data_IF_694138226573
#
_entry.id   IF_694138226573
#
_cell.length_a   1.000
_cell.length_b   1.000
_cell.length_c   1.000
_cell.angle_alpha   90.00
_cell.angle_beta   90.00
_cell.angle_gamma   90.00
#
_symmetry.space_group_name_H-M   'P 1'
#
loop_
_entity.id
_entity.type
_entity.pdbx_description
1 polymer ?
#
# COMPACT_ATOMS: atom_id res chain seq x y z
N UNK A 1 1.08 8.13 -7.10
CA UNK A 1 0.06 7.98 -6.91
C UNK A 1 -0.37 7.10 -5.85
N UNK A 2 -1.59 7.22 -4.65
CA UNK A 2 -1.40 6.33 -3.78
C UNK A 2 -3.32 5.35 -4.23
N UNK A 3 -2.64 4.40 -3.85
CA UNK A 3 -4.11 3.21 -3.99
C UNK A 3 -4.45 3.01 -3.03
N UNK A 4 -5.83 3.39 -2.20
CA UNK A 4 -6.27 3.26 -0.94
C UNK A 4 -6.11 4.88 -0.36
N UNK A 5 -5.94 5.93 -0.58
CA UNK A 5 -5.45 7.32 -0.20
C UNK A 5 -6.00 7.38 0.67
N UNK A 6 -6.94 7.36 1.41
CA UNK A 6 -7.90 7.55 2.65
C UNK A 6 -6.95 6.70 4.16
N UNK A 7 -6.38 5.48 3.63
CA UNK A 7 -5.54 5.23 4.39
C UNK A 7 -5.07 5.75 5.36
N UNK A 8 -4.80 5.23 7.12
CA UNK A 8 -4.07 6.26 8.17
C UNK A 8 -2.43 6.30 6.97
N UNK A 9 -1.81 5.31 6.83
CA UNK A 9 -0.56 5.32 6.35
C UNK A 9 -0.22 5.89 4.87
N UNK A 10 -1.44 6.12 4.08
CA UNK A 10 -1.50 6.65 2.74
C UNK A 10 -1.60 8.30 2.96
N UNK A 11 -2.54 8.80 3.81
CA UNK A 11 -2.55 10.14 4.27
C UNK A 11 -0.94 10.57 4.61
N UNK A 12 -0.58 10.23 5.37
CA UNK A 12 0.47 10.04 6.22
C UNK A 12 1.70 10.51 4.88
N UNK A 13 1.89 9.78 4.13
CA UNK A 13 2.47 9.63 3.17
C UNK A 13 1.99 10.38 2.17
N UNK A 14 0.85 11.26 2.01
CA UNK A 14 0.51 11.98 0.79
C UNK A 14 0.89 13.56 1.76
N UNK A 15 1.02 14.01 2.84
CA UNK A 15 1.67 15.12 3.42
C UNK A 15 3.04 15.17 3.32
N UNK A 16 3.69 13.91 3.43
CA UNK A 16 5.96 13.88 3.18
C UNK A 16 5.78 14.35 1.78
N UNK A 17 5.03 13.82 0.69
CA UNK A 17 5.34 13.80 -0.13
C UNK A 17 5.09 15.32 -1.02
N UNK A 18 3.56 15.82 -0.40
CA UNK A 18 3.54 17.08 -0.24
C UNK A 18 4.60 18.36 0.36
N UNK A 19 4.75 18.09 1.21
CA UNK A 19 5.59 18.85 1.65
C UNK A 19 7.34 18.65 1.19
N UNK A 20 7.96 18.05 0.13
CA UNK A 20 8.93 17.78 -0.43
C UNK A 20 8.80 18.27 -1.74
N UNK A 21 7.35 18.96 -2.38
CA UNK A 21 7.04 20.07 -3.41
C UNK A 21 6.31 18.55 -4.33
N UNK A 22 6.33 16.86 -4.49
CA UNK A 22 6.01 16.32 -5.03
C UNK A 22 4.43 16.85 -5.44
N UNK A 23 4.11 16.15 -6.71
CA UNK A 23 2.41 16.09 -6.66
C UNK A 23 1.96 14.78 -6.42
N UNK A 24 0.79 14.74 -5.48
CA UNK A 24 0.63 13.64 -5.01
C UNK A 24 -1.32 13.23 -5.52
N UNK A 25 -1.34 12.45 -5.71
CA UNK A 25 -2.71 11.39 -6.33
C UNK A 25 -3.29 10.44 -5.25
N UNK A 26 -4.30 10.63 -4.40
CA UNK A 26 -4.79 9.50 -3.67
C UNK A 26 -6.09 8.67 -4.65
N UNK A 27 -6.61 7.52 -4.64
CA UNK A 27 -7.87 6.86 -4.98
C UNK A 27 -8.41 6.21 -4.05
N UNK A 28 -9.49 6.94 -3.83
CA UNK A 28 -10.41 6.55 -2.78
C UNK A 28 -11.94 6.18 -3.21
N UNK A 29 -12.62 5.50 -2.60
CA UNK A 29 -13.71 4.61 -3.11
C UNK A 29 -14.79 5.80 -2.70
N UNK A 30 -15.15 6.66 -2.21
CA UNK A 30 -16.42 7.49 -1.17
C UNK A 30 -15.69 8.61 -1.60
N UNK A 31 -16.79 9.99 -2.00
CA UNK A 31 -16.54 11.34 -2.31
C UNK A 31 -16.31 11.96 -0.99
N UNK A 32 -17.34 11.36 0.30
CA UNK A 32 -17.30 12.05 1.11
C UNK A 32 -15.57 12.04 1.91
N UNK A 33 -14.55 11.10 1.22
CA UNK A 33 -13.57 10.97 2.04
C UNK A 33 -12.32 11.95 1.32
N UNK A 34 -12.63 12.91 0.12
CA UNK A 34 -11.98 13.72 -0.36
C UNK A 34 -11.28 14.92 0.49
N UNK A 35 -12.55 15.36 1.31
CA UNK A 35 -11.54 16.25 2.42
C UNK A 35 -10.38 16.28 3.21
N UNK A 36 -10.18 14.34 3.24
CA UNK A 36 -8.82 14.75 4.28
C UNK A 36 -7.73 14.12 3.42
N UNK A 37 -7.60 13.60 2.02
CA UNK A 37 -6.91 13.92 0.51
C UNK A 37 -6.51 15.47 0.98
N UNK A 38 -7.42 16.32 0.42
CA UNK A 38 -7.34 17.62 0.46
C UNK A 38 -6.81 18.08 1.33
N UNK A 39 -6.69 18.04 2.60
CA UNK A 39 -5.95 18.50 3.57
C UNK A 39 -5.07 17.93 4.29
N UNK A 40 -4.01 16.73 2.98
CA UNK A 40 -2.89 16.20 3.24
C UNK A 40 -2.43 16.75 1.88
N UNK A 41 -2.96 17.66 1.08
CA UNK A 41 -2.75 18.30 0.06
C UNK A 41 -2.40 16.88 -1.39
N UNK A 42 -3.09 15.98 -1.09
CA UNK A 42 -3.67 15.34 -2.56
C UNK A 42 -4.47 15.58 -2.84
N UNK A 43 -4.66 14.98 -4.27
CA UNK A 43 -6.11 15.34 -5.40
C UNK A 43 -6.28 14.17 -5.43
N UNK A 44 -7.84 14.09 -4.93
CA UNK A 44 -8.85 13.08 -4.68
C UNK A 44 -9.32 12.46 -5.74
N UNK A 45 -9.05 11.10 -6.14
CA UNK A 45 -9.40 10.54 -7.39
C UNK A 45 -10.60 9.09 -6.64
N UNK A 46 -11.76 9.88 -7.22
CA UNK A 46 -13.18 8.98 -6.68
C UNK A 46 -13.40 7.55 -7.46
N UNK A 47 -12.66 6.25 -7.14
CA UNK A 47 -12.56 5.14 -8.11
C UNK A 47 -12.73 4.37 -7.13
N UNK A 48 -13.49 3.05 -7.21
CA UNK A 48 -13.81 1.71 -6.72
C UNK A 48 -13.10 0.81 -7.15
N UNK A 49 -11.96 0.37 -6.25
CA UNK A 49 -10.61 -0.47 -6.64
C UNK A 49 -11.65 -1.91 -6.46
N UNK A 50 -12.67 -2.46 -5.82
CA UNK A 50 -13.06 -3.80 -5.89
C UNK A 50 -14.52 -3.92 -7.24
N UNK A 51 -14.67 -2.75 -8.00
CA UNK A 51 -15.22 -2.89 -9.10
C UNK A 51 -15.13 -2.22 -10.12
N UNK A 52 -13.67 -1.79 -10.02
CA UNK A 52 -13.43 -0.54 -11.13
C UNK A 52 -12.67 -1.84 -12.35
N UNK A 53 -12.89 -1.42 -13.38
CA UNK A 53 -12.07 -1.55 -14.82
C UNK A 53 -10.66 -1.29 -15.15
N UNK A 54 -9.52 -2.24 -15.03
CA UNK A 54 -7.96 -2.14 -15.59
C UNK A 54 -7.79 -0.49 -16.07
N UNK A 55 -8.62 -0.26 -17.11
CA UNK A 55 -8.31 0.75 -17.93
C UNK A 55 -8.55 1.78 -17.17
N UNK A 56 -9.78 1.93 -16.51
CA UNK A 56 -9.98 3.12 -15.52
C UNK A 56 -9.42 3.64 -14.37
N UNK A 57 -8.51 2.82 -14.28
CA UNK A 57 -7.73 2.55 -12.91
C UNK A 57 -6.47 3.21 -13.90
N UNK A 58 -5.95 2.86 -15.17
CA UNK A 58 -5.01 3.48 -15.78
C UNK A 58 -4.81 4.15 -16.11
N UNK A 59 -5.78 4.89 -16.31
CA UNK A 59 -6.00 6.60 -16.87
C UNK A 59 -5.58 7.05 -15.81
N UNK A 60 -6.31 6.88 -14.60
CA UNK A 60 -5.30 7.94 -13.64
C UNK A 60 -4.11 7.73 -13.09
N UNK A 61 -3.60 6.82 -13.08
CA UNK A 61 -1.98 6.38 -13.50
C UNK A 61 -1.02 7.20 -14.32
N UNK A 62 -2.03 7.54 -15.53
CA UNK A 62 -0.89 8.14 -16.72
C UNK A 62 0.00 9.20 -16.00
N UNK A 63 1.08 9.42 -16.54
CA UNK A 63 2.10 10.32 -16.29
C UNK A 63 2.39 10.06 -14.65
N UNK A 64 2.34 9.21 -14.13
CA UNK A 64 2.78 8.78 -12.15
C UNK A 64 4.07 8.09 -12.34
N UNK A 65 5.02 8.79 -11.65
CA UNK A 65 6.23 8.41 -11.48
C UNK A 65 6.16 6.96 -10.92
N UNK A 66 5.50 6.72 -9.38
CA UNK A 66 5.31 5.74 -8.88
C UNK A 66 3.71 5.54 -8.78
N UNK A 67 3.69 4.44 -7.55
CA UNK A 67 2.34 3.66 -7.36
C UNK A 67 2.63 2.87 -6.27
N UNK A 68 1.46 3.60 -4.91
CA UNK A 68 2.00 2.78 -3.71
C UNK A 68 0.46 2.09 -3.43
N UNK A 69 0.68 1.13 -3.25
CA UNK A 69 -0.68 0.20 -2.65
C UNK A 69 -0.98 0.00 -1.11
N UNK A 70 -1.91 0.93 -0.64
CA UNK A 70 -1.90 1.13 0.93
C UNK A 70 -2.97 0.95 1.45
N UNK A 71 -4.01 0.28 0.52
CA UNK A 71 -5.16 -0.36 0.93
C UNK A 71 -5.47 -1.45 1.87
N UNK A 72 -6.84 -1.23 2.56
CA UNK A 72 -6.82 -2.20 3.31
C UNK A 72 -8.13 -2.43 3.66
N UNK A 73 -9.05 -3.70 4.00
CA UNK A 73 -10.43 -3.81 4.70
C UNK A 73 -10.62 -3.12 5.44
N UNK A 74 -9.59 -2.94 6.30
CA UNK A 74 -9.43 -2.16 7.74
C UNK A 74 -10.19 -3.02 8.46
N UNK A 75 -10.05 -2.71 10.34
CA UNK A 75 -10.72 -3.69 11.04
C UNK A 75 -12.43 -3.87 11.12
N UNK A 76 -12.69 -4.95 11.68
CA UNK A 76 -14.30 -4.89 11.44
C UNK A 76 -15.04 -5.36 10.13
N UNK A 77 -14.29 -5.61 8.72
CA UNK A 77 -14.41 -6.16 7.16
C UNK A 77 -14.30 -7.83 8.08
N UNK A 78 -15.46 -8.43 7.12
CA UNK A 78 -15.51 -9.83 7.19
C UNK A 78 -14.20 -10.50 6.74
N UNK A 79 -13.86 -11.80 6.53
CA UNK A 79 -12.72 -12.55 5.59
C UNK A 79 -13.06 -12.25 3.75
N UNK A 80 -14.17 -11.76 3.50
CA UNK A 80 -14.53 -12.51 2.08
C UNK A 80 -13.81 -10.57 1.50
N UNK A 81 -13.82 -9.57 2.52
CA UNK A 81 -13.11 -8.18 2.24
C UNK A 81 -12.02 -8.14 2.20
N UNK A 82 -11.23 -9.17 3.09
CA UNK A 82 -9.86 -9.20 2.95
C UNK A 82 -9.34 -9.75 1.65
N UNK A 83 -10.04 -10.64 0.75
CA UNK A 83 -9.83 -10.82 -0.08
C UNK A 83 -10.10 -9.80 -1.62
N UNK A 84 -11.19 -8.94 -1.60
CA UNK A 84 -11.86 -8.20 -2.49
C UNK A 84 -10.80 -7.25 -2.46
N UNK A 85 -10.57 -6.62 -1.44
CA UNK A 85 -9.53 -5.38 -0.89
C UNK A 85 -7.97 -5.75 -0.95
N UNK A 86 -7.86 -6.82 0.08
CA UNK A 86 -5.99 -6.55 0.35
C UNK A 86 -5.73 -7.59 -1.06
N UNK A 87 -6.40 -8.43 -1.39
CA UNK A 87 -5.31 -9.31 -2.62
C UNK A 87 -6.33 -8.77 -4.26
N UNK A 88 -7.36 -8.67 -4.28
CA UNK A 88 -8.25 -8.24 -5.78
C UNK A 88 -7.82 -7.32 -6.03
N UNK A 89 -8.29 -5.99 -4.99
CA UNK A 89 -7.96 -4.50 -5.54
C UNK A 89 -6.07 -4.51 -5.72
N UNK A 90 -5.30 -4.94 -4.83
CA UNK A 90 -3.96 -4.91 -4.97
C UNK A 90 -3.45 -5.49 -6.24
N UNK A 91 -4.16 -6.48 -6.80
CA UNK A 91 -3.63 -6.80 -8.36
C UNK A 91 -4.48 -6.06 -9.51
N UNK A 92 -5.67 -6.09 -9.21
CA UNK A 92 -6.03 -4.73 -10.23
C UNK A 92 -5.19 -3.44 -10.50
N UNK A 93 -4.57 -3.26 -9.02
CA UNK A 93 -4.34 -1.67 -9.50
C UNK A 93 -2.28 -1.91 -9.91
N UNK A 94 -2.15 -2.84 -9.30
CA UNK A 94 -0.44 -3.55 -10.31
C UNK A 94 -1.00 -3.47 -12.19
N UNK A 95 -2.02 -4.30 -12.16
CA UNK A 95 -2.10 -4.71 -13.81
C UNK A 95 -2.75 -3.11 -14.37
N UNK A 96 -3.01 -1.79 -13.63
CA UNK A 96 -3.67 -0.83 -13.54
C UNK A 96 -2.04 -0.55 -14.29
N UNK A 97 -1.10 0.02 -13.47
CA UNK A 97 0.09 0.53 -13.62
C UNK A 97 0.66 0.18 -14.79
N UNK A 98 0.70 -1.15 -14.88
CA UNK A 98 1.97 -1.86 -15.84
C UNK A 98 0.68 -1.04 -16.80
N UNK A 99 -0.22 -1.54 -17.59
CA UNK A 99 -0.99 -1.02 -18.97
C UNK A 99 -0.55 0.74 -18.57
N UNK A 100 -0.63 1.28 -17.82
CA UNK A 100 -0.23 3.08 -17.28
C UNK A 100 1.86 3.30 -17.71
N UNK A 101 2.35 1.88 -17.81
CA UNK A 101 3.99 1.98 -18.05
C UNK A 101 4.56 2.44 -16.50
N UNK A 102 3.63 2.23 -15.65
CA UNK A 102 3.97 3.01 -14.18
C UNK A 102 5.05 1.52 -14.06
N UNK A 103 6.27 1.84 -14.17
CA UNK A 103 7.03 0.69 -13.19
C UNK A 103 7.55 0.96 -11.58
N UNK A 104 7.34 1.83 -11.41
CA UNK A 104 7.41 1.19 -9.72
C UNK A 104 6.46 1.35 -8.79
N UNK A 105 6.38 0.19 -8.23
CA UNK A 105 5.13 -0.24 -7.26
C UNK A 105 5.16 -0.51 -6.21
N UNK A 106 4.98 0.23 -5.33
CA UNK A 106 4.96 -0.41 -4.03
C UNK A 106 3.65 -0.63 -3.10
N UNK A 107 4.11 -2.36 -2.50
CA UNK A 107 3.19 -2.51 -1.39
C UNK A 107 3.13 -2.38 -0.12
N UNK A 108 2.40 -1.84 0.95
CA UNK A 108 2.28 -2.36 1.87
C UNK A 108 1.44 -3.16 2.14
N UNK A 109 2.05 -4.26 3.04
CA UNK A 109 1.99 -5.63 3.45
C UNK A 109 1.43 -5.46 4.85
N UNK A 110 1.85 -6.84 5.39
CA UNK A 110 1.81 -7.01 6.57
C UNK A 110 3.40 -8.07 6.99
N UNK A 111 3.83 -7.70 8.00
CA UNK A 111 4.74 -9.31 9.11
C UNK A 111 3.88 -10.28 8.97
N UNK A 112 4.30 -11.69 8.64
CA UNK A 112 3.50 -13.09 8.57
C UNK A 112 2.88 -13.44 7.34
N UNK A 113 2.85 -12.22 6.30
CA UNK A 113 2.05 -12.39 5.30
C UNK A 113 3.16 -13.92 4.29
N UNK A 114 4.06 -13.96 4.26
CA UNK A 114 5.15 -14.40 3.89
C UNK A 114 5.01 -16.32 4.02
N UNK A 115 4.32 -16.51 5.36
CA UNK A 115 3.74 -18.20 5.83
C UNK A 115 2.46 -18.24 6.25
N UNK A 116 1.73 -19.60 5.98
CA UNK A 116 0.74 -19.76 6.31
C UNK A 116 0.32 -19.29 7.93
N UNK A 117 -0.48 -18.70 8.59
CA UNK A 117 -1.04 -18.52 9.53
C UNK A 117 -0.79 -19.48 10.64
N UNK A 118 -0.14 -19.40 11.85
CA UNK A 118 -0.29 -20.27 13.06
C UNK A 118 -1.54 -20.83 13.46
N UNK A 119 -1.80 -22.33 13.74
CA UNK A 119 -3.27 -22.97 14.23
C UNK A 119 -3.59 -22.14 15.23
N UNK A 120 -4.73 -21.83 15.42
CA UNK A 120 -5.75 -21.23 16.01
C UNK A 120 -5.39 -19.43 16.07
N UNK A 121 -4.64 -19.03 14.86
CA UNK A 121 -4.89 -17.49 14.81
C UNK A 121 -6.67 -17.60 14.16
N UNK A 122 -6.85 -15.83 14.77
CA UNK A 122 -8.23 -15.60 14.27
C UNK A 122 -8.55 -15.83 13.15
N UNK A 123 -9.69 -16.24 12.46
CA UNK A 123 -10.27 -16.70 11.07
C UNK A 123 -10.11 -15.45 10.18
N UNK A 124 -10.51 -14.43 10.71
CA UNK A 124 -10.12 -13.08 9.84
C UNK A 124 -8.79 -12.27 9.43
N UNK A 125 -7.80 -12.39 10.90
CA UNK A 125 -6.57 -12.21 11.26
C UNK A 125 -5.48 -13.50 10.39
N UNK A 126 -6.17 -14.96 10.19
CA UNK A 126 -5.48 -15.30 8.97
C UNK A 126 -5.85 -15.23 7.71
N UNK A 127 -7.28 -14.85 7.26
CA UNK A 127 -7.88 -14.60 6.27
C UNK A 127 -6.70 -13.35 5.62
N UNK A 128 -6.64 -11.92 6.58
CA UNK A 128 -6.27 -11.03 6.17
C UNK A 128 -4.70 -11.23 5.81
N UNK A 129 -4.11 -12.52 6.51
CA UNK A 129 -2.21 -12.11 6.11
C UNK A 129 -1.85 -13.26 5.17
N UNK A 130 -3.07 -14.26 4.56
CA UNK A 130 -3.00 -15.08 3.30
C UNK A 130 -3.42 -14.29 1.90
N UNK A 131 -4.42 -13.23 2.08
CA UNK A 131 -4.59 -11.96 1.16
C UNK A 131 -3.22 -11.12 0.89
N UNK A 132 -2.90 -10.67 2.02
CA UNK A 132 -1.58 -10.28 1.61
C UNK A 132 -0.52 -10.60 1.12
N UNK A 133 -0.51 -11.96 1.80
CA UNK A 133 0.59 -13.30 0.97
C UNK A 133 0.66 -13.61 -0.54
N UNK A 134 -0.79 -13.81 -1.02
CA UNK A 134 -1.31 -13.68 -1.90
C UNK A 134 -0.90 -12.36 -2.84
N UNK A 135 -0.95 -11.08 -2.68
CA UNK A 135 -1.23 -9.80 -3.35
C UNK A 135 1.04 -10.32 -3.28
N UNK A 136 1.44 -9.92 -2.52
CA UNK A 136 2.70 -9.95 -2.60
C UNK A 136 3.60 -11.07 -3.52
N UNK A 137 2.70 -12.20 -3.45
CA UNK A 137 2.93 -13.03 -4.23
C UNK A 137 3.02 -12.72 -5.85
N UNK A 138 1.59 -12.02 -6.00
CA UNK A 138 1.28 -11.39 -7.40
C UNK A 138 2.66 -10.64 -7.88
N UNK A 139 2.74 -9.76 -6.94
CA UNK A 139 3.05 -8.24 -7.71
C UNK A 139 4.53 -8.68 -7.43
N UNK A 140 5.28 -9.75 -6.73
CA UNK A 140 6.48 -10.12 -7.07
C UNK A 140 7.19 -11.37 -8.33
N UNK A 141 6.01 -11.57 -9.11
CA UNK A 141 5.65 -12.64 -9.89
C UNK A 141 5.67 -11.34 -11.43
N UNK A 142 5.84 -10.25 -11.54
CA UNK A 142 5.45 -9.47 -12.27
C UNK A 142 6.78 -8.25 -12.70
N UNK A 143 7.61 -9.11 -13.87
CA UNK A 143 8.26 -8.88 -14.68
C UNK A 143 8.52 -6.80 -14.99
N UNK A 144 7.11 -6.20 -15.17
CA UNK A 144 7.19 -5.01 -16.04
C UNK A 144 7.16 -4.06 -14.35
N UNK A 145 7.32 -5.05 -13.23
CA UNK A 145 7.34 -3.68 -11.80
C UNK A 145 8.58 -3.76 -11.47
N UNK A 146 8.61 -2.68 -11.18
CA UNK A 146 10.27 -2.10 -10.28
C UNK A 146 9.53 -2.52 -8.88
N UNK A 147 9.18 -3.70 -8.28
CA UNK A 147 8.48 -3.20 -7.12
C UNK A 147 9.44 -3.54 -5.84
N UNK A 148 8.46 -3.10 -4.78
CA UNK A 148 8.86 -3.14 -3.63
C UNK A 148 7.46 -3.70 -2.42
N UNK A 149 7.97 -4.70 -1.65
CA UNK A 149 6.94 -5.04 -0.91
C UNK A 149 7.69 -4.63 0.95
N UNK A 150 6.46 -4.16 1.41
CA UNK A 150 6.79 -3.03 2.99
C UNK A 150 6.13 -4.22 4.02
N UNK A 151 6.76 -4.94 4.63
CA UNK A 151 5.70 -5.56 5.72
C UNK A 151 5.91 -5.19 7.10
N UNK A 152 5.20 -4.54 7.14
CA UNK A 152 5.25 -4.13 8.59
C UNK A 152 4.91 -4.91 9.49
N UNK A 153 5.45 -4.31 10.87
CA UNK A 153 5.12 -5.13 12.26
C UNK A 153 3.66 -4.44 12.60
N UNK A 154 3.74 -4.74 14.33
CA UNK A 154 2.18 -3.74 14.52
C UNK A 154 2.46 -2.19 14.49
N UNK A 155 1.22 -2.28 13.57
CA UNK A 155 1.39 -0.49 13.57
C UNK A 155 0.66 -0.19 14.93
N UNK A 156 1.43 1.16 14.82
CA UNK A 156 0.77 2.10 15.91
C UNK A 156 0.57 3.13 15.80
N UNK A 157 -0.66 4.37 16.71
CA UNK A 157 -0.65 5.89 16.35
C UNK A 157 0.54 6.60 16.96
N UNK A 158 0.88 6.04 17.80
CA UNK A 158 2.31 6.81 18.46
C UNK A 158 2.66 7.82 17.58
N UNK A 159 3.44 8.98 17.79
CA UNK A 159 3.91 9.90 17.32
C UNK A 159 5.51 8.68 16.32
N UNK A 160 5.81 9.26 14.86
CA UNK A 160 7.08 8.78 14.47
C UNK A 160 8.43 8.93 15.57
N UNK A 161 9.23 7.84 15.04
CA UNK A 161 10.36 8.03 15.94
C UNK A 161 11.27 8.68 15.06
N UNK A 162 11.14 8.45 14.04
CA UNK A 162 12.34 8.89 12.74
C UNK A 162 13.34 7.80 12.48
N UNK A 163 12.97 6.77 13.13
CA UNK A 163 13.74 5.66 13.11
C UNK A 163 13.39 4.24 12.60
N UNK A 164 13.50 3.48 11.72
CA UNK A 164 13.32 2.18 11.53
C UNK A 164 14.30 1.48 11.20
N UNK A 165 14.43 0.06 11.42
CA UNK A 165 14.92 -1.45 10.81
C UNK A 165 14.21 -1.61 10.19
N UNK A 166 15.45 -2.02 8.90
CA UNK A 166 14.71 -2.75 7.62
C UNK A 166 15.60 -3.43 7.42
N UNK A 167 15.41 -5.10 7.18
CA UNK A 167 15.80 -6.31 6.99
C UNK A 167 14.61 -7.33 5.97
N UNK A 168 15.41 -8.10 5.59
CA UNK A 168 14.61 -9.45 4.72
C UNK A 168 13.69 -9.62 5.73
N UNK A 169 14.34 -9.95 6.93
CA UNK A 169 13.54 -10.25 8.47
C UNK A 169 14.22 -9.82 9.81
N UNK A 170 13.00 -8.91 10.48
CA UNK A 170 13.45 -8.41 11.66
C UNK A 170 13.31 -8.84 12.56
N UNK A 171 12.29 -10.31 12.73
CA UNK A 171 11.66 -9.88 13.63
C UNK A 171 10.68 -9.56 14.23
N UNK A 172 9.00 -9.77 15.55
CA UNK A 172 8.45 -9.32 15.81
C UNK A 172 8.51 -8.15 16.10
N UNK A 173 8.01 -6.94 15.92
CA UNK A 173 7.93 -5.09 16.66
C UNK A 173 6.55 -4.33 16.41
N UNK A 174 6.53 -3.18 17.40
CA UNK A 174 5.67 -2.04 16.89
C UNK A 174 6.44 -1.39 15.55
N UNK A 175 6.01 -0.66 15.09
CA UNK A 175 6.29 0.44 14.44
C UNK A 175 5.37 1.19 14.09
N UNK A 176 5.54 2.55 14.34
CA UNK A 176 4.21 3.81 14.09
C UNK A 176 4.23 3.96 12.79
N UNK A 177 2.80 4.18 12.48
CA UNK A 177 2.23 4.99 10.85
C UNK A 177 2.91 5.54 10.14
N UNK A 178 3.96 6.62 11.68
CA UNK A 178 4.46 7.56 10.63
C UNK A 178 5.93 7.14 10.32
N UNK A 179 6.35 6.82 11.48
CA UNK A 179 8.08 5.84 10.53
C UNK A 179 7.76 5.03 9.23
N UNK A 180 6.53 3.96 9.14
CA UNK A 180 6.29 3.51 8.04
C UNK A 180 6.16 4.54 6.48
N UNK A 181 5.09 5.40 7.08
CA UNK A 181 5.04 6.49 5.74
C UNK A 181 6.34 7.55 5.92
N UNK A 182 7.20 7.25 6.31
CA UNK A 182 8.13 7.63 6.12
C UNK A 182 9.75 7.08 4.91
N UNK A 183 9.36 5.82 5.72
CA UNK A 183 10.29 4.83 4.33
C UNK A 183 9.88 4.83 3.22
N UNK A 184 8.34 5.15 2.62
CA UNK A 184 7.60 5.37 1.41
C UNK A 184 8.25 5.89 0.34
N UNK A 185 8.75 7.39 0.60
CA UNK A 185 9.04 7.91 -0.54
C UNK A 185 10.49 8.05 -0.90
N UNK A 186 11.48 7.50 0.08
CA UNK A 186 12.95 6.60 -0.45
C UNK A 186 12.66 5.63 -1.44
N UNK A 187 11.54 4.88 -1.15
CA UNK A 187 11.34 3.70 -1.82
C UNK A 187 10.28 3.99 -3.28
N UNK A 188 9.68 5.45 -3.79
CA UNK A 188 9.49 5.46 -4.65
C UNK A 188 10.01 6.54 -5.75
N UNK A 189 11.67 6.35 -5.15
CA UNK A 189 12.45 6.99 -6.27
C UNK A 189 13.66 6.15 -6.43
N UNK A 190 14.46 5.90 -7.66
CA UNK A 190 14.99 5.07 -7.95
C UNK A 190 16.31 5.43 -7.14
N UNK A 191 16.18 6.19 -6.07
CA UNK A 191 17.73 6.88 -5.12
C UNK A 191 17.53 6.12 -3.67
N UNK A 192 17.96 4.92 -3.48
CA UNK A 192 18.21 4.13 -2.30
C UNK A 192 18.09 3.14 -1.54
N UNK A 193 16.94 2.28 -2.06
CA UNK A 193 16.88 1.05 -1.79
C UNK A 193 16.57 -0.01 -2.76
N UNK A 194 17.43 -1.49 -2.55
CA UNK A 194 17.39 -2.26 -3.56
C UNK A 194 16.03 -2.80 -3.76
N UNK A 195 16.10 -3.25 -5.24
CA UNK A 195 14.62 -3.77 -5.32
C UNK A 195 14.71 -5.10 -4.40
N UNK A 196 13.44 -5.23 -3.52
CA UNK A 196 13.12 -6.09 -2.95
C UNK A 196 12.11 -5.97 -1.69
N UNK A 197 11.68 -7.16 -0.78
CA UNK A 197 10.45 -7.58 0.19
C UNK A 197 11.46 -6.93 1.91
N UNK A 198 10.97 -6.36 2.16
CA UNK A 198 11.47 -5.50 4.10
C UNK A 198 10.42 -5.97 4.58
N UNK A 199 11.31 -6.67 5.99
CA UNK A 199 10.07 -6.97 6.94
C UNK A 199 10.36 -5.73 8.51
#
# INVERSE_FOLDING_TARGET
>A
MSGGGHGQIALRLERLLRARGDEVAGIIRRPEQAGDLLAAGAEPVVCDLESAAVADVARHLEAADAAVFAAGAGPGSGEARKDTVDRAACALFADAAEAAGVRRFIVVSAMGADREPPAGTDPVFAAYLRAKGAADADVRSRAGLDWSVLRPGRLTDDPGTGRVALAESTGRGDVTRDDVAAVLPPCSTNRGLPDGHWS
#
